data_IF_012126113017
#
_entry.id   IF_012126113017
#
_cell.length_a   1.000
_cell.length_b   1.000
_cell.length_c   1.000
_cell.angle_alpha   90.00
_cell.angle_beta   90.00
_cell.angle_gamma   90.00
#
_symmetry.space_group_name_H-M   'P 1'
#
loop_
_entity.id
_entity.type
_entity.pdbx_description
1 polymer ?
#
# COMPACT_ATOMS: atom_id res chain seq x y z
N UNK A 1 -2.36 -2.11 23.13
CA UNK A 1 -2.94 -1.63 21.73
C UNK A 1 -2.41 -3.15 21.02
N UNK A 2 -2.76 -3.77 19.84
CA UNK A 2 -2.24 -4.73 19.17
C UNK A 2 -1.01 -4.45 18.41
N UNK A 3 -0.05 -4.90 18.91
CA UNK A 3 1.14 -5.14 18.43
C UNK A 3 1.80 -6.60 18.25
N UNK A 4 2.29 -6.65 17.14
CA UNK A 4 2.84 -8.57 17.21
C UNK A 4 4.08 -8.08 15.71
N UNK A 5 5.57 -8.63 15.88
CA UNK A 5 6.31 -8.55 15.90
C UNK A 5 7.36 -7.08 15.82
N UNK A 6 7.00 -6.41 16.38
CA UNK A 6 7.32 -4.96 16.77
C UNK A 6 6.92 -3.86 15.99
N UNK A 7 4.94 -3.94 15.14
CA UNK A 7 4.44 -3.79 14.17
C UNK A 7 2.82 -3.65 15.03
N UNK A 8 2.82 -2.08 15.15
CA UNK A 8 1.52 -2.01 15.34
C UNK A 8 0.42 -2.15 13.85
N UNK A 9 -0.53 -2.68 14.64
CA UNK A 9 -2.31 -2.52 13.39
C UNK A 9 -3.27 -2.59 14.17
N UNK A 10 -4.28 -2.06 13.20
CA UNK A 10 -5.65 -2.05 13.45
C UNK A 10 -6.07 -3.41 12.50
N UNK A 11 -7.04 -3.75 13.63
CA UNK A 11 -7.70 -5.08 13.51
C UNK A 11 -9.19 -5.12 13.38
N UNK A 12 -9.72 -5.29 12.43
CA UNK A 12 -11.37 -5.67 12.47
C UNK A 12 -11.56 -6.75 11.65
N UNK A 13 -12.98 -7.34 12.89
CA UNK A 13 -13.01 -8.69 12.44
C UNK A 13 -14.59 -8.40 11.75
N UNK A 14 -14.72 -8.72 10.41
CA UNK A 14 -15.78 -8.27 9.59
C UNK A 14 -16.68 -9.62 9.31
N UNK A 15 -16.10 -11.31 9.66
CA UNK A 15 -16.50 -12.25 9.79
C UNK A 15 -15.98 -12.94 10.83
N UNK A 16 -16.07 -14.47 10.44
CA UNK A 16 -15.61 -15.40 11.54
C UNK A 16 -14.19 -15.67 11.52
N UNK A 17 -13.87 -16.00 12.61
CA UNK A 17 -12.18 -15.93 12.73
C UNK A 17 -11.55 -16.86 11.50
N UNK A 18 -12.46 -17.86 10.66
CA UNK A 18 -11.54 -18.44 9.80
C UNK A 18 -11.97 -17.74 8.52
N UNK A 19 -12.44 -16.57 8.33
CA UNK A 19 -12.43 -15.65 7.71
C UNK A 19 -11.31 -15.17 6.75
N UNK A 20 -11.46 -15.08 5.32
CA UNK A 20 -10.09 -14.73 4.23
C UNK A 20 -9.60 -13.57 5.45
N UNK A 21 -8.12 -13.14 5.70
CA UNK A 21 -7.51 -12.33 6.21
C UNK A 21 -6.87 -11.62 4.82
N UNK A 22 -6.95 -10.03 5.34
CA UNK A 22 -6.56 -8.73 4.23
C UNK A 22 -5.82 -8.19 4.84
N UNK A 23 -4.64 -8.10 4.33
CA UNK A 23 -3.46 -6.98 4.83
C UNK A 23 -3.34 -5.99 4.37
N UNK A 24 -3.48 -5.17 4.85
CA UNK A 24 -3.37 -3.50 4.29
C UNK A 24 -2.17 -2.92 4.39
N UNK A 25 -1.50 -2.43 3.21
CA UNK A 25 0.18 -2.03 3.67
C UNK A 25 0.15 -0.64 2.95
N UNK A 26 0.40 0.34 4.05
CA UNK A 26 0.18 1.92 2.85
C UNK A 26 1.48 2.19 2.44
N UNK A 27 1.06 3.47 1.68
CA UNK A 27 2.46 3.70 0.88
C UNK A 27 3.76 5.10 1.60
N UNK A 28 5.09 5.40 1.11
CA UNK A 28 5.67 5.72 2.01
C UNK A 28 5.07 7.23 3.00
N UNK A 29 5.99 7.19 4.09
CA UNK A 29 5.40 8.21 4.59
C UNK A 29 3.97 8.32 5.60
N UNK A 30 3.56 6.82 5.16
CA UNK A 30 2.32 6.98 5.11
C UNK A 30 1.78 5.53 7.11
N UNK A 31 0.70 5.30 7.01
CA UNK A 31 0.17 4.96 8.38
C UNK A 31 -1.35 4.10 8.18
N UNK A 32 -1.40 3.17 8.86
CA UNK A 32 -3.09 2.73 8.95
C UNK A 32 -4.26 3.14 8.37
N UNK A 33 -4.05 4.61 9.01
CA UNK A 33 -5.31 5.68 8.84
C UNK A 33 -5.26 6.10 7.22
N UNK A 34 -4.53 5.75 6.43
CA UNK A 34 -4.46 6.24 5.39
C UNK A 34 -5.19 5.07 4.10
N UNK A 35 -5.65 4.36 4.89
CA UNK A 35 -6.71 3.73 4.68
C UNK A 35 -8.11 3.69 5.07
N UNK A 36 -9.14 4.36 4.58
CA UNK A 36 -10.45 4.74 5.49
C UNK A 36 -11.37 3.76 5.69
N UNK A 37 -12.52 4.09 6.45
CA UNK A 37 -12.81 2.72 7.18
C UNK A 37 -13.37 2.15 6.11
N UNK A 38 -13.76 2.19 5.23
CA UNK A 38 -14.65 1.64 4.38
C UNK A 38 -13.95 0.29 3.88
N UNK A 39 -12.60 0.27 4.01
CA UNK A 39 -11.41 -0.45 3.30
C UNK A 39 -11.73 -0.99 4.48
N UNK A 40 -10.85 -0.16 5.68
CA UNK A 40 -10.61 -0.90 7.09
C UNK A 40 -11.78 -2.08 8.05
N UNK A 41 -12.39 -1.94 7.31
CA UNK A 41 -14.23 -2.43 7.61
C UNK A 41 -15.06 -3.06 7.04
N UNK A 42 -13.98 -3.99 5.99
CA UNK A 42 -15.11 -4.24 5.04
C UNK A 42 -15.57 -6.18 5.67
N UNK A 43 -17.01 -5.92 5.72
CA UNK A 43 -17.64 -6.99 5.98
C UNK A 43 -17.18 -8.47 5.35
N UNK A 44 -17.51 -9.26 6.02
CA UNK A 44 -17.09 -10.60 5.71
C UNK A 44 -15.70 -11.11 5.88
N UNK A 45 -14.50 -10.41 6.00
CA UNK A 45 -13.36 -10.44 6.08
C UNK A 45 -12.47 -10.25 7.18
N UNK A 46 -11.27 -10.77 7.46
CA UNK A 46 -10.73 -10.14 9.02
C UNK A 46 -9.47 -9.39 8.50
N UNK A 47 -9.52 -7.71 8.84
CA UNK A 47 -8.66 -7.22 7.67
C UNK A 47 -7.58 -6.57 9.06
N UNK A 48 -6.54 -6.57 8.89
CA UNK A 48 -5.10 -6.22 9.04
C UNK A 48 -4.73 -4.73 8.22
N UNK A 49 -4.71 -3.52 9.12
CA UNK A 49 -3.91 -1.97 8.60
C UNK A 49 -2.96 -2.18 9.03
N UNK A 50 -1.41 -2.40 8.64
CA UNK A 50 -0.70 -2.23 9.26
C UNK A 50 0.51 -0.66 9.51
N UNK A 51 1.12 -0.37 10.61
CA UNK A 51 1.98 0.25 10.93
C UNK A 51 3.53 -0.14 10.18
N UNK A 52 3.81 0.31 8.97
CA UNK A 52 5.36 -0.10 9.28
C UNK A 52 6.45 -0.02 9.96
N UNK A 53 8.05 -0.15 10.11
CA UNK A 53 9.05 -0.13 10.99
C UNK A 53 8.91 1.92 10.81
N UNK A 54 8.49 2.36 11.89
CA UNK A 54 9.02 3.57 12.07
C UNK A 54 7.79 4.67 11.65
N UNK A 55 6.68 3.63 11.22
CA UNK A 55 5.63 4.79 10.66
C UNK A 55 4.33 4.62 11.99
N UNK A 56 3.81 5.49 11.82
CA UNK A 56 2.39 5.72 13.11
C UNK A 56 2.45 5.24 14.49
N UNK A 57 2.32 4.13 14.43
CA UNK A 57 2.53 3.46 16.23
C UNK A 57 3.90 2.52 16.25
N UNK A 58 3.64 2.31 15.16
CA UNK A 58 5.51 1.08 15.03
C UNK A 58 6.48 1.77 15.26
N UNK A 59 6.89 0.79 16.29
CA UNK A 59 8.73 1.23 16.60
C UNK A 59 9.55 0.81 15.67
N UNK A 60 10.78 1.67 15.67
CA UNK A 60 12.50 1.32 14.66
C UNK A 60 11.63 2.94 13.76
N UNK A 61 13.37 2.49 12.80
CA UNK A 61 13.57 3.72 12.27
C UNK A 61 12.82 3.60 10.20
N UNK A 62 12.11 2.76 10.08
CA UNK A 62 11.67 2.04 8.43
C UNK A 62 12.94 1.38 8.20
N UNK A 63 12.88 1.35 6.52
CA UNK A 63 13.87 0.42 5.57
C UNK A 63 14.13 1.40 4.91
N UNK A 64 15.15 0.99 4.09
CA UNK A 64 15.78 1.96 2.80
C UNK A 64 15.84 0.63 1.82
N UNK A 65 15.16 -0.63 1.67
CA UNK A 65 14.73 -1.46 0.86
C UNK A 65 13.62 -2.18 0.74
N UNK A 66 12.53 -2.24 -0.58
CA UNK A 66 11.08 -3.19 -0.09
C UNK A 66 11.32 -4.58 0.38
N UNK A 67 12.67 -4.94 0.09
CA UNK A 67 13.02 -6.50 0.68
C UNK A 67 12.88 -6.54 2.06
N UNK A 68 13.43 -5.22 2.55
CA UNK A 68 13.38 -5.22 4.07
C UNK A 68 11.92 -5.11 4.48
N UNK A 69 11.26 -4.80 3.87
CA UNK A 69 9.56 -4.50 4.72
C UNK A 69 9.29 -5.76 4.12
N UNK A 70 9.29 -6.16 2.94
CA UNK A 70 9.07 -8.10 2.95
C UNK A 70 9.06 -8.58 4.19
N UNK A 71 10.61 -8.79 4.33
CA UNK A 71 11.20 -9.48 5.42
C UNK A 71 10.08 -8.99 6.75
N UNK A 72 10.20 -7.96 7.27
CA UNK A 72 9.18 -7.41 8.58
C UNK A 72 7.47 -7.84 8.76
N UNK A 73 6.93 -7.49 7.15
CA UNK A 73 5.67 -8.37 7.00
C UNK A 73 5.83 -9.74 7.20
N UNK A 74 6.31 -10.38 6.44
CA UNK A 74 6.45 -11.79 6.93
C UNK A 74 7.00 -12.68 8.10
N UNK A 75 7.61 -11.59 8.94
CA UNK A 75 7.48 -12.07 10.63
C UNK A 75 6.46 -11.35 11.45
N UNK A 76 5.72 -10.13 10.97
CA UNK A 76 4.78 -9.95 11.31
C UNK A 76 3.74 -11.26 11.09
N UNK A 77 3.30 -11.75 9.94
CA UNK A 77 2.41 -12.78 9.40
C UNK A 77 2.94 -13.87 10.38
N UNK A 78 3.80 -14.76 10.75
CA UNK A 78 4.02 -15.55 11.22
C UNK A 78 3.70 -15.29 12.85
N UNK A 79 3.73 -14.00 13.23
CA UNK A 79 3.77 -13.97 15.01
C UNK A 79 1.96 -13.99 14.89
N UNK A 80 1.18 -13.51 13.90
CA UNK A 80 -0.05 -13.51 13.99
C UNK A 80 -0.80 -14.65 13.93
N UNK A 81 -0.18 -16.06 13.39
CA UNK A 81 -0.13 -17.49 13.30
C UNK A 81 -0.74 -17.32 12.16
N UNK A 82 -0.79 -16.64 10.92
CA UNK A 82 -1.31 -16.56 9.59
C UNK A 82 -0.50 -16.82 8.71
N UNK A 83 -0.74 -18.61 7.74
CA UNK A 83 0.30 -18.66 6.99
C UNK A 83 0.37 -18.17 5.41
N UNK A 84 -0.85 -18.13 5.56
CA UNK A 84 -1.69 -16.81 4.14
C UNK A 84 -2.29 -15.72 3.98
N UNK A 85 -2.38 -14.65 3.45
CA UNK A 85 -3.52 -13.46 3.14
C UNK A 85 -3.70 -12.91 2.12
N UNK A 86 -4.28 -12.01 1.70
CA UNK A 86 -4.60 -11.18 0.52
C UNK A 86 -3.92 -10.07 1.11
N UNK A 87 -2.75 -9.11 0.12
CA UNK A 87 -1.95 -8.15 0.64
C UNK A 87 -2.43 -7.13 -0.46
N UNK A 88 -3.25 -6.03 0.05
CA UNK A 88 -3.20 -5.34 -0.47
C UNK A 88 -2.10 -3.57 -0.54
N UNK A 89 -1.82 -2.87 -0.86
CA UNK A 89 -0.70 -2.44 -0.95
C UNK A 89 -1.23 -0.94 -1.83
N UNK A 90 -0.84 0.33 -1.03
CA UNK A 90 -0.78 1.32 -1.53
C UNK A 90 0.46 2.01 -1.92
N UNK A 91 1.06 2.30 -3.67
CA UNK A 91 2.14 3.14 -3.75
C UNK A 91 3.27 1.79 -3.17
N UNK A 92 3.81 2.80 -2.22
CA UNK A 92 5.42 1.49 -1.87
C UNK A 92 4.75 0.26 -1.29
N UNK A 93 3.81 0.27 -0.60
CA UNK A 93 2.93 -0.72 -0.33
C UNK A 93 2.53 -1.88 -1.26
N UNK A 94 2.11 -1.52 -2.61
CA UNK A 94 1.81 -2.44 -3.91
C UNK A 94 3.32 -2.65 -4.27
N UNK A 95 4.29 -2.07 -3.69
CA UNK A 95 5.71 -2.83 -4.25
C UNK A 95 6.19 -3.94 -3.49
N UNK A 96 5.63 -3.62 -2.05
CA UNK A 96 6.02 -4.94 -1.01
C UNK A 96 5.26 -5.68 -1.38
N UNK A 97 3.44 -5.71 -1.57
CA UNK A 97 3.00 -6.85 -2.11
C UNK A 97 3.16 -7.37 -3.48
N UNK A 98 3.67 -6.90 -4.40
CA UNK A 98 4.41 -7.18 -5.49
C UNK A 98 5.66 -8.57 -5.13
N UNK A 99 6.78 -7.98 -4.22
CA UNK A 99 8.11 -8.51 -3.58
C UNK A 99 7.60 -9.45 -3.04
N UNK A 100 6.22 -9.81 -2.01
CA UNK A 100 5.85 -11.04 -1.35
C UNK A 100 5.13 -11.54 -2.47
N UNK A 101 4.48 -11.35 -3.84
CA UNK A 101 3.98 -12.50 -4.75
C UNK A 101 4.94 -13.18 -5.89
N UNK A 102 6.34 -12.08 -5.68
CA UNK A 102 7.07 -12.78 -6.48
C UNK A 102 8.11 -13.74 -5.67
N UNK A 103 8.29 -13.47 -4.54
CA UNK A 103 9.29 -14.25 -3.80
C UNK A 103 8.73 -15.38 -3.10
N UNK A 104 7.70 -14.94 -2.37
CA UNK A 104 6.87 -15.63 -1.35
C UNK A 104 5.65 -15.58 -1.53
N UNK A 105 5.30 -16.71 -2.77
CA UNK A 105 3.99 -17.06 -3.32
C UNK A 105 3.14 -18.09 -2.69
N UNK A 106 4.10 -18.81 -1.49
CA UNK A 106 3.34 -19.39 -0.62
C UNK A 106 2.80 -19.09 0.74
N UNK A 107 2.53 -17.73 0.93
CA UNK A 107 1.98 -16.93 1.74
C UNK A 107 1.19 -15.89 1.13
N UNK A 108 0.97 -15.70 -0.18
CA UNK A 108 -0.26 -15.20 -0.75
C UNK A 108 -1.17 -15.16 -1.41
N UNK A 109 -2.53 -15.09 -1.05
CA UNK A 109 -3.61 -15.54 -1.27
C UNK A 109 -4.29 -14.53 -2.59
N UNK A 110 -3.74 -13.67 -2.82
CA UNK A 110 -4.39 -12.64 -4.00
C UNK A 110 -3.77 -11.14 -3.67
N UNK A 111 -3.24 -10.21 -4.24
CA UNK A 111 -2.80 -9.11 -4.36
C UNK A 111 -3.84 -8.03 -5.14
N UNK A 112 -3.62 -6.73 -4.13
CA UNK A 112 -4.52 -5.63 -4.41
C UNK A 112 -3.22 -4.81 -4.49
N UNK A 113 -2.98 -4.04 -5.71
CA UNK A 113 -2.20 -3.21 -5.99
C UNK A 113 -2.85 -1.58 -6.11
N UNK A 114 -2.79 -0.92 -5.18
CA UNK A 114 -3.22 0.48 -5.11
C UNK A 114 -2.42 1.62 -5.39
N UNK A 115 -2.60 2.33 -6.83
CA UNK A 115 -1.57 3.35 -7.10
C UNK A 115 -0.23 2.83 -7.17
N UNK A 116 0.18 1.94 -8.22
CA UNK A 116 1.65 1.53 -7.71
C UNK A 116 2.08 1.36 -8.66
N UNK A 117 3.67 1.19 -9.08
CA UNK A 117 4.41 0.66 -9.78
C UNK A 117 5.32 -0.51 -9.72
N UNK A 118 5.41 -1.28 -10.93
CA UNK A 118 6.83 -2.00 -11.08
C UNK A 118 8.08 -1.70 -10.94
N UNK A 119 7.89 -0.63 -11.51
CA UNK A 119 9.44 0.44 -10.99
C UNK A 119 8.73 1.30 -10.22
N UNK A 120 9.38 2.07 -9.09
CA UNK A 120 9.08 3.45 -8.51
C UNK A 120 10.31 4.53 -8.51
N UNK A 121 10.93 4.54 -9.64
CA UNK A 121 11.93 6.05 -9.54
C UNK A 121 11.37 7.65 -9.16
N UNK A 122 12.01 7.28 -8.06
CA UNK A 122 12.17 9.32 -7.18
C UNK A 122 12.86 10.26 -7.70
N UNK A 123 12.16 11.38 -8.29
CA UNK A 123 12.59 12.69 -8.59
C UNK A 123 14.39 12.52 -7.21
N UNK A 124 15.57 13.03 -8.02
CA UNK A 124 16.25 13.28 -7.19
C UNK A 124 16.39 14.44 -6.35
N UNK A 125 15.37 15.49 -6.71
CA UNK A 125 15.46 16.74 -5.60
C UNK A 125 14.35 16.49 -5.04
N UNK A 126 13.66 15.26 -5.06
CA UNK A 126 12.26 15.08 -4.04
C UNK A 126 13.16 14.28 -2.79
N UNK A 127 14.21 13.39 -3.40
CA UNK A 127 14.78 12.87 -2.38
C UNK A 127 16.10 13.31 -1.34
N UNK A 128 16.51 14.21 -1.94
CA UNK A 128 17.27 14.92 -1.55
C UNK A 128 16.68 15.77 -0.50
N UNK A 129 15.19 16.61 -0.53
CA UNK A 129 14.39 17.55 0.06
C UNK A 129 13.81 16.48 1.05
N UNK A 130 13.56 15.62 1.01
CA UNK A 130 13.52 14.72 2.33
C UNK A 130 14.54 14.42 3.53
N UNK A 131 15.41 14.43 2.66
CA UNK A 131 16.77 14.37 3.67
C UNK A 131 17.31 14.79 4.87
N UNK A 132 16.83 16.68 4.43
CA UNK A 132 17.28 17.74 5.64
C UNK A 132 15.93 17.85 6.20
N UNK A 133 15.90 18.55 7.45
CA UNK A 133 14.63 18.97 8.30
C UNK A 133 14.56 20.28 7.57
N UNK A 134 15.30 21.37 6.75
CA UNK A 134 15.28 22.12 6.32
C UNK A 134 14.60 22.68 5.25
N UNK A 135 14.56 21.57 4.53
CA UNK A 135 13.59 21.42 3.03
C UNK A 135 12.38 20.61 3.24
N UNK A 136 12.44 19.83 4.22
CA UNK A 136 11.23 18.55 4.46
C UNK A 136 9.54 19.21 4.25
N UNK A 137 9.48 20.42 4.80
CA UNK A 137 8.19 20.92 4.87
C UNK A 137 7.62 21.43 2.98
N UNK A 138 8.95 21.68 2.61
CA UNK A 138 8.72 21.81 0.98
C UNK A 138 8.52 20.07 -0.03
N UNK A 139 9.36 19.44 0.76
CA UNK A 139 9.17 18.07 0.03
C UNK A 139 7.40 17.66 0.70
N UNK A 140 6.87 17.82 2.03
CA UNK A 140 5.68 17.82 2.10
C UNK A 140 4.87 18.09 1.26
N UNK A 141 4.86 19.49 0.50
CA UNK A 141 3.90 20.34 -0.08
C UNK A 141 4.00 19.66 -1.46
N UNK A 142 4.82 19.52 -2.34
CA UNK A 142 5.22 18.93 -3.35
C UNK A 142 4.56 17.21 -3.47
N UNK A 143 5.09 16.81 -2.44
CA UNK A 143 4.75 15.36 -2.21
C UNK A 143 2.80 15.44 -2.59
N UNK A 144 2.38 16.50 -2.11
CA UNK A 144 0.95 16.49 -1.38
C UNK A 144 0.18 17.06 -3.14
N UNK A 145 0.72 18.54 -3.39
CA UNK A 145 0.27 18.93 -4.91
C UNK A 145 0.33 17.58 -5.62
N UNK A 146 1.12 16.43 -6.07
CA UNK A 146 1.63 15.84 -6.54
C UNK A 146 0.90 14.16 -6.68
N UNK A 147 -0.14 14.22 -5.15
CA UNK A 147 -0.73 12.89 -4.58
C UNK A 147 -2.19 13.36 -4.85
N UNK A 148 -2.52 14.38 -5.05
CA UNK A 148 -4.44 14.36 -4.97
C UNK A 148 -4.85 15.11 -6.28
N UNK A 149 -6.18 14.87 -6.70
CA UNK A 149 -6.97 15.13 -8.15
C UNK A 149 -7.18 16.79 -7.50
N UNK A 150 -7.01 17.90 -8.31
CA UNK A 150 -7.61 19.05 -8.28
C UNK A 150 -9.05 19.47 -7.52
N UNK A 151 -9.66 18.18 -8.09
CA UNK A 151 -11.42 18.21 -7.63
C UNK A 151 -11.40 17.81 -6.00
N UNK A 152 -10.00 17.56 -5.36
CA UNK A 152 -10.51 16.78 -3.97
C UNK A 152 -10.32 17.89 -3.28
N UNK A 153 -11.79 17.60 -2.11
CA UNK A 153 -11.90 18.56 -0.92
C UNK A 153 -10.80 18.96 -0.44
N UNK A 154 -10.79 19.92 0.07
CA UNK A 154 -9.47 20.77 0.37
C UNK A 154 -9.67 20.39 1.83
N UNK A 155 -10.43 20.01 2.80
CA UNK A 155 -10.49 19.40 4.27
C UNK A 155 -9.16 18.42 4.03
N UNK A 156 -9.66 17.16 2.80
CA UNK A 156 -9.18 16.20 3.49
C UNK A 156 -7.60 16.28 2.88
N UNK A 157 -7.32 17.28 2.00
CA UNK A 157 -5.61 17.78 1.80
C UNK A 157 -5.05 17.76 2.62
N UNK A 158 -5.90 18.83 3.39
CA UNK A 158 -5.29 19.37 4.32
C UNK A 158 -5.14 18.36 5.90
N UNK A 159 -6.07 17.73 5.83
CA UNK A 159 -5.67 15.89 7.17
C UNK A 159 -4.37 15.33 6.37
N UNK A 160 -4.33 15.36 4.84
CA UNK A 160 -3.67 14.39 4.45
C UNK A 160 -1.79 14.91 4.69
N UNK A 161 -2.01 16.18 4.52
CA UNK A 161 -0.81 17.46 4.85
C UNK A 161 -0.51 17.45 6.12
N UNK A 162 -1.00 17.55 7.58
CA UNK A 162 -0.37 16.85 8.32
C UNK A 162 -0.29 15.89 8.90
N UNK A 163 -0.92 14.91 8.67
CA UNK A 163 -0.31 13.45 8.38
C UNK A 163 1.14 13.24 7.93
N UNK A 164 0.71 13.37 6.41
CA UNK A 164 2.58 13.39 6.46
C UNK A 164 3.44 14.12 7.35
N UNK A 165 3.32 15.50 7.76
CA UNK A 165 4.43 16.50 7.82
C UNK A 165 4.54 15.34 9.67
N UNK A 166 4.07 14.68 9.97
CA UNK A 166 4.27 13.74 11.40
C UNK A 166 4.89 12.92 11.25
N UNK A 167 5.81 12.59 9.71
CA UNK A 167 6.56 11.32 9.39
C UNK A 167 7.98 12.03 9.82
N UNK A 168 8.64 11.40 10.24
CA UNK A 168 10.25 11.70 10.50
C UNK A 168 10.54 11.55 9.10
N UNK A 169 11.75 12.74 9.16
CA UNK A 169 11.92 13.07 7.83
C UNK A 169 13.20 11.81 7.51
N UNK A 170 13.85 11.31 8.46
CA UNK A 170 15.10 10.05 7.76
C UNK A 170 14.13 8.44 7.70
N UNK A 171 12.59 8.72 8.04
CA UNK A 171 11.76 7.22 7.80
C UNK A 171 11.45 7.82 6.27
N UNK A 172 10.98 8.64 6.14
CA UNK A 172 10.37 9.28 4.52
C UNK A 172 11.60 9.03 3.44
N UNK A 173 12.68 9.78 3.65
CA UNK A 173 13.59 9.64 3.27
C UNK A 173 13.98 8.17 3.02
N UNK A 174 14.10 7.26 3.82
CA UNK A 174 14.32 5.51 3.44
C UNK A 174 13.37 5.00 2.69
N UNK A 175 12.18 5.48 3.01
CA UNK A 175 11.01 4.51 2.34
C UNK A 175 11.42 5.29 0.68
N UNK A 176 11.43 6.48 0.44
CA UNK A 176 11.98 6.95 -0.83
C UNK A 176 12.99 6.67 -1.59
N UNK A 177 13.87 6.43 -0.77
CA UNK A 177 15.06 5.24 -1.33
C UNK A 177 14.72 3.73 -1.45
N UNK A 178 14.03 2.97 -0.45
CA UNK A 178 13.40 1.88 -1.11
C UNK A 178 12.15 1.85 -2.26
N UNK A 179 11.52 2.96 -2.48
CA UNK A 179 10.85 3.27 -3.46
C UNK A 179 12.36 2.94 -5.07
N UNK A 180 12.90 4.00 -4.89
CA UNK A 180 14.47 4.31 -5.81
C UNK A 180 14.66 3.11 -6.45
N UNK A 181 15.07 2.38 -5.61
CA UNK A 181 15.71 1.26 -6.13
C UNK A 181 14.98 0.25 -6.02
N UNK A 182 13.59 -0.27 -6.28
CA UNK A 182 12.46 -1.16 -6.61
C UNK A 182 12.52 -1.07 -7.87
N UNK A 183 12.53 -2.39 -8.79
CA UNK A 183 12.05 -2.43 -10.05
C UNK A 183 12.47 -4.48 -10.27
N UNK A 184 10.52 -4.39 -10.65
CA UNK A 184 10.27 -6.08 -11.15
C UNK A 184 10.11 -6.11 -12.33
N UNK A 185 10.44 -5.33 -13.23
CA UNK A 185 9.58 -4.73 -14.47
C UNK A 185 9.78 -6.19 -15.03
N UNK A 186 10.82 -7.03 -15.23
CA UNK A 186 10.91 -8.21 -15.87
C UNK A 186 10.31 -9.46 -15.02
N UNK A 187 10.07 -9.25 -13.85
CA UNK A 187 9.47 -10.42 -13.05
C UNK A 187 7.89 -10.57 -12.82
N UNK A 188 7.80 -9.63 -13.62
CA UNK A 188 5.88 -9.34 -12.90
C UNK A 188 5.18 -11.06 -13.49
N UNK A 189 6.03 -11.23 -14.74
CA UNK A 189 4.77 -12.90 -14.94
C UNK A 189 5.43 -13.96 -14.04
N UNK A 190 5.78 -13.64 -13.15
CA UNK A 190 6.31 -14.87 -11.80
C UNK A 190 5.21 -14.34 -10.98
N UNK A 191 4.64 -13.42 -10.76
CA UNK A 191 2.98 -13.48 -10.57
C UNK A 191 1.93 -14.15 -11.21
N UNK A 192 1.24 -15.31 -10.52
CA UNK A 192 0.72 -16.12 -10.87
C UNK A 192 -0.73 -15.92 -9.95
N UNK A 193 -0.62 -14.96 -8.69
CA UNK A 193 -2.28 -15.00 -7.88
C UNK A 193 -3.03 -14.06 -8.67
N UNK A 194 -4.37 -14.26 -7.99
CA UNK A 194 -5.00 -13.05 -8.37
C UNK A 194 -5.09 -11.54 -8.21
N UNK A 195 -4.57 -10.56 -8.92
CA UNK A 195 -4.42 -9.59 -9.16
C UNK A 195 -5.30 -8.41 -9.27
N UNK A 196 -5.50 -7.79 -8.31
CA UNK A 196 -6.76 -6.43 -8.73
C UNK A 196 -5.53 -5.37 -8.58
N UNK A 197 -5.90 -4.49 -9.83
CA UNK A 197 -4.86 -3.20 -9.51
C UNK A 197 -6.46 -1.98 -9.84
N UNK A 198 -5.96 -1.09 -8.68
CA UNK A 198 -6.56 0.37 -8.76
C UNK A 198 -5.75 1.61 -8.52
N UNK A 199 -6.10 2.57 -9.57
CA UNK A 199 -5.22 3.86 -9.56
C UNK A 199 -6.66 4.26 -9.98
N UNK A 200 -6.05 5.97 -9.26
CA UNK A 200 -6.80 7.33 -9.69
C UNK A 200 -6.17 7.73 -11.61
N UNK A 201 -7.59 8.18 -11.80
CA UNK A 201 -7.32 8.59 -13.66
C UNK A 201 -6.51 9.74 -13.43
N UNK A 202 -6.33 10.60 -12.24
CA UNK A 202 -5.35 11.93 -12.13
C UNK A 202 -3.93 11.54 -11.50
N UNK A 203 -3.85 10.71 -11.44
CA UNK A 203 -2.46 9.95 -10.41
C UNK A 203 -1.13 10.25 -11.33
N UNK A 204 -0.40 11.89 -10.86
CA UNK A 204 0.98 12.16 -11.34
C UNK A 204 2.17 11.24 -11.01
N UNK A 205 2.32 10.91 -9.49
CA UNK A 205 2.84 10.29 -9.22
C UNK A 205 3.12 8.55 -9.90
N UNK A 206 2.14 7.78 -9.83
CA UNK A 206 2.34 6.35 -10.73
C UNK A 206 0.76 6.60 -11.50
N UNK A 207 1.35 7.24 -12.59
CA UNK A 207 0.23 7.42 -13.82
C UNK A 207 -0.45 6.08 -14.21
N UNK A 208 -1.74 6.34 -14.26
CA UNK A 208 -2.65 4.90 -15.19
C UNK A 208 -1.28 4.26 -15.97
N UNK A 209 -0.92 4.69 -16.97
CA UNK A 209 0.17 3.35 -17.75
C UNK A 209 0.85 2.44 -16.55
N UNK A 210 1.41 2.90 -15.65
CA UNK A 210 2.28 2.09 -14.68
C UNK A 210 1.39 0.69 -14.11
N UNK A 211 -0.10 1.08 -13.99
CA UNK A 211 -1.26 0.32 -13.94
C UNK A 211 -1.13 -0.68 -14.92
N UNK A 212 -1.97 0.04 -15.98
CA UNK A 212 -1.83 -0.58 -17.32
C UNK A 212 -0.66 -1.65 -17.76
N UNK A 213 0.09 -1.20 -17.48
CA UNK A 213 1.66 -2.24 -17.56
C UNK A 213 1.58 -3.08 -17.13
N UNK A 214 0.98 -2.89 -15.53
CA UNK A 214 1.40 -4.23 -14.74
C UNK A 214 0.50 -5.53 -15.11
N UNK A 215 -0.88 -4.78 -15.51
CA UNK A 215 -2.02 -5.57 -15.76
C UNK A 215 -2.00 -6.43 -17.30
N UNK A 216 -1.14 -5.47 -18.18
CA UNK A 216 -0.86 -6.76 -19.28
C UNK A 216 0.23 -7.60 -19.11
N UNK A 217 1.02 -7.71 -17.99
CA UNK A 217 2.50 -8.49 -17.43
C UNK A 217 1.87 -9.86 -17.46
N UNK A 218 1.17 -9.37 -15.54
CA UNK A 218 0.20 -10.48 -14.78
C UNK A 218 -0.84 -10.95 -15.39
N UNK A 219 -0.58 -12.43 -15.38
CA UNK A 219 -2.06 -13.11 -16.39
C UNK A 219 -3.11 -12.91 -15.49
N UNK A 220 -4.80 -12.53 -15.88
CA UNK A 220 -5.39 -12.62 -15.57
C UNK A 220 -5.83 -11.31 -14.17
N UNK A 221 -4.90 -10.34 -13.93
CA UNK A 221 -4.95 -9.36 -13.37
C UNK A 221 -6.14 -8.23 -14.04
N UNK A 222 -6.89 -7.52 -13.05
CA UNK A 222 -8.07 -6.96 -13.18
C UNK A 222 -7.67 -5.36 -13.00
N UNK A 223 -8.26 -4.54 -13.94
CA UNK A 223 -7.68 -2.85 -13.91
C UNK A 223 -9.05 -2.14 -13.64
N UNK A 224 -8.63 -1.41 -12.68
CA UNK A 224 -10.12 -0.29 -12.24
C UNK A 224 -9.39 0.98 -12.42
N UNK A 225 -9.68 1.76 -13.15
CA UNK A 225 -8.85 3.35 -13.23
C UNK A 225 -10.25 4.37 -13.06
N UNK A 226 -10.19 4.73 -11.33
CA UNK A 226 -11.23 5.69 -10.88
C UNK A 226 -11.28 6.73 -11.36
N UNK A 227 -12.26 7.37 -12.03
CA UNK A 227 -12.05 9.02 -12.87
C UNK A 227 -11.96 9.99 -11.07
N UNK A 228 -11.91 11.28 -11.82
CA UNK A 228 -11.34 12.39 -10.40
C UNK A 228 -11.10 11.85 -9.27
N UNK A 229 -9.53 11.27 -9.32
CA UNK A 229 -9.08 10.99 -8.36
C UNK A 229 -7.30 10.94 -8.36
N UNK A 230 -6.42 11.27 -7.68
CA UNK A 230 -5.29 11.25 -7.84
C UNK A 230 -4.57 9.46 -7.18
N UNK A 231 -3.17 9.83 -6.79
CA UNK A 231 -2.96 8.94 -6.24
C UNK A 231 -3.15 8.48 -4.78
N UNK A 232 -3.52 9.19 -4.10
CA UNK A 232 -4.35 9.21 -3.08
C UNK A 232 -5.90 8.65 -3.21
N UNK A 233 -6.20 7.90 -4.28
CA UNK A 233 -7.51 7.20 -4.84
C UNK A 233 -7.86 6.75 -3.71
N UNK A 234 -7.77 5.63 -2.66
CA UNK A 234 -8.27 5.55 -1.55
C UNK A 234 -9.20 6.27 -0.51
N UNK A 235 -8.38 7.63 -0.32
CA UNK A 235 -8.96 8.50 0.38
C UNK A 235 -10.18 9.34 -0.27
N UNK A 236 -9.87 9.65 -1.62
CA UNK A 236 -10.24 10.33 -2.55
C UNK A 236 -11.57 9.85 -2.64
N UNK A 237 -11.97 8.70 -3.17
CA UNK A 237 -12.73 7.61 -3.76
C UNK A 237 -13.12 6.09 -3.03
N UNK A 238 -13.35 7.26 -1.77
CA UNK A 238 -13.18 5.73 -0.61
C UNK A 238 -14.27 4.16 -1.06
N UNK A 239 -15.44 4.34 -1.41
CA UNK A 239 -16.39 3.36 -1.75
C UNK A 239 -16.28 2.99 -2.95
N UNK A 240 -15.72 3.34 -4.39
CA UNK A 240 -15.02 2.74 -5.28
C UNK A 240 -14.01 2.02 -5.02
N UNK A 241 -12.91 2.21 -4.24
CA UNK A 241 -12.37 1.47 -4.05
C UNK A 241 -12.78 -0.05 -2.99
N UNK A 242 -13.69 0.41 -1.90
CA UNK A 242 -13.83 -0.26 -1.30
C UNK A 242 -14.44 -1.54 -2.44
N UNK A 243 -15.25 -0.80 -2.84
CA UNK A 243 -16.42 -1.76 -4.14
C UNK A 243 -15.69 -2.48 -5.04
N UNK A 244 -14.85 -2.38 -5.28
CA UNK A 244 -13.53 -2.64 -6.45
C UNK A 244 -13.26 -3.80 -5.75
N UNK A 245 -12.45 -3.82 -4.25
CA UNK A 245 -11.53 -4.42 -2.98
C UNK A 245 -12.91 -5.75 -2.86
N UNK A 246 -14.09 -5.35 -2.89
CA UNK A 246 -14.84 -6.35 -2.06
C UNK A 246 -15.16 -7.59 -3.44
N UNK A 247 -15.63 -6.69 -4.49
CA UNK A 247 -15.86 -7.72 -6.01
C UNK A 247 -14.23 -8.87 -5.89
N UNK A 248 -13.23 -8.37 -5.71
CA UNK A 248 -11.95 -9.07 -5.67
C UNK A 248 -12.06 -9.99 -5.00
N UNK A 249 -11.93 -9.65 -3.77
CA UNK A 249 -11.89 -10.43 -2.78
C UNK A 249 -12.99 -11.72 -2.98
N UNK A 250 -14.12 -11.78 -3.27
CA UNK A 250 -15.75 -12.55 -3.26
C UNK A 250 -14.82 -13.44 -4.51
N UNK A 251 -14.20 -13.46 -5.54
CA UNK A 251 -13.69 -14.16 -6.13
C UNK A 251 -12.36 -15.11 -6.04
N UNK A 252 -11.63 -14.73 -4.88
CA UNK A 252 -10.74 -15.12 -4.15
C UNK A 252 -10.99 -16.79 -3.65
N UNK A 253 -10.66 -18.07 -4.13
CA UNK A 253 -11.20 -19.32 -3.34
C UNK A 253 -10.23 -19.24 -1.92
N UNK A 254 -10.99 -19.47 -0.58
CA UNK A 254 -10.34 -19.68 0.37
C UNK A 254 -11.17 -20.76 1.58
N UNK A 255 -10.53 -21.95 1.77
CA UNK A 255 -11.16 -22.45 2.71
C UNK A 255 -10.30 -22.89 4.06
N UNK A 256 -11.02 -22.21 4.94
CA UNK A 256 -10.34 -22.37 6.42
C UNK A 256 -9.64 -23.37 6.84
N UNK A 257 -8.55 -23.17 7.40
CA UNK A 257 -7.55 -24.01 7.35
C UNK A 257 -6.61 -24.56 6.74
N UNK A 258 -6.14 -24.24 5.81
CA UNK A 258 -5.38 -24.67 4.67
C UNK A 258 -3.97 -23.68 5.20
#
# INVERSE_FOLDING_TARGET
MPVASGLYYYAFQGGELESLPVVLIHGAGGNHLYWPLELRRLPGYRIFALDLPGHGKSAGQGHQSIGAYVGTVLEWLGAMSLNRAVFVGHSMGGAIAMGLGIHYPEHVLGLGLVASGSRLRVDPELLLSTSSPTTFTKAIDFIIEESFSPSTDAQLVEIATKRLAETRPSVLYGDFLACDTFDVVDQLKQIHKPTLLVCGGEDKMTPPRYSQHIAGEIPGAHLEIIPQAGHMVMLEQPAAVATALARFLAEIPYLAGE
#
